data_IF_001899865134
#
_entry.id   IF_001899865134
#
_cell.length_a   1.000
_cell.length_b   1.000
_cell.length_c   1.000
_cell.angle_alpha   90.00
_cell.angle_beta   90.00
_cell.angle_gamma   90.00
#
_symmetry.space_group_name_H-M   'P 1'
#
loop_
_entity.id
_entity.type
_entity.pdbx_description
1 polymer ?
#
# COMPACT_ATOMS: atom_id res chain seq x y z
N UNK A 1 16.49 -33.65 -46.71
CA UNK A 1 14.67 -33.34 -47.29
C UNK A 1 14.48 -34.38 -47.32
N UNK A 2 12.79 -34.58 -47.11
CA UNK A 2 11.73 -35.12 -47.20
C UNK A 2 10.61 -34.08 -47.51
N UNK A 3 10.49 -33.90 -48.61
CA UNK A 3 8.88 -32.70 -49.04
C UNK A 3 8.35 -33.72 -48.30
N UNK A 4 7.45 -33.50 -47.53
CA UNK A 4 5.99 -34.34 -46.78
C UNK A 4 5.27 -33.50 -48.12
N UNK A 5 4.19 -33.49 -48.95
CA UNK A 5 3.34 -33.26 -49.97
C UNK A 5 2.48 -32.68 -48.79
N UNK A 6 2.51 -31.87 -48.97
CA UNK A 6 0.65 -31.46 -48.85
C UNK A 6 -0.49 -31.69 -49.47
N UNK A 7 -0.90 -32.80 -48.59
CA UNK A 7 -2.58 -32.99 -49.33
C UNK A 7 -3.05 -31.60 -49.44
N UNK A 8 -3.25 -31.68 -50.73
CA UNK A 8 -4.33 -30.31 -51.38
C UNK A 8 -5.23 -31.31 -50.57
N UNK A 9 -6.15 -31.06 -49.75
CA UNK A 9 -7.62 -31.45 -49.31
C UNK A 9 -8.29 -31.16 -50.63
N UNK A 10 -8.65 -32.25 -50.89
CA UNK A 10 -9.75 -32.60 -52.04
C UNK A 10 -11.26 -31.91 -51.83
N UNK A 11 -11.38 -31.30 -51.01
CA UNK A 11 -12.78 -30.74 -50.67
C UNK A 11 -13.91 -31.20 -51.44
N UNK A 12 -13.41 -31.06 -52.41
CA UNK A 12 -15.36 -31.45 -53.83
C UNK A 12 -15.49 -32.40 -54.10
N UNK A 13 -14.22 -33.53 -54.10
CA UNK A 13 -14.80 -35.13 -53.85
C UNK A 13 -15.24 -35.51 -52.59
N UNK A 14 -15.20 -34.96 -51.75
CA UNK A 14 -16.23 -35.08 -50.30
C UNK A 14 -17.23 -34.75 -50.34
N UNK A 15 -18.00 -33.88 -51.14
CA UNK A 15 -19.28 -33.26 -51.46
C UNK A 15 -20.21 -34.37 -51.55
N UNK A 16 -19.87 -35.35 -52.70
CA UNK A 16 -20.33 -35.78 -53.63
C UNK A 16 -21.12 -37.41 -52.85
N UNK A 17 -20.26 -37.40 -51.80
CA UNK A 17 -20.64 -39.08 -50.90
C UNK A 17 -21.28 -38.35 -50.25
N UNK A 18 -21.52 -37.20 -49.39
CA UNK A 18 -22.52 -36.72 -48.50
C UNK A 18 -24.14 -36.71 -49.00
N UNK A 19 -24.68 -36.80 -50.14
CA UNK A 19 -25.63 -36.62 -51.02
C UNK A 19 -26.67 -37.91 -50.69
N UNK A 20 -27.63 -37.97 -49.99
CA UNK A 20 -28.42 -39.48 -50.61
C UNK A 20 -28.85 -39.63 -51.57
N UNK A 21 -28.67 -40.54 -52.43
CA UNK A 21 -29.20 -41.34 -53.55
C UNK A 21 -30.51 -40.68 -54.62
N UNK A 22 -31.66 -40.58 -53.66
CA UNK A 22 -32.90 -39.51 -53.83
C UNK A 22 -32.42 -38.49 -54.22
N UNK A 23 -31.53 -37.53 -53.32
CA UNK A 23 -31.46 -36.08 -53.68
C UNK A 23 -30.66 -36.17 -54.76
N UNK A 24 -29.64 -36.72 -55.21
CA UNK A 24 -29.04 -36.70 -56.88
C UNK A 24 -29.90 -37.01 -58.05
N UNK A 25 -31.35 -37.43 -57.51
CA UNK A 25 -31.87 -37.62 -58.81
C UNK A 25 -33.02 -36.30 -59.33
N UNK A 26 -33.05 -35.61 -58.25
CA UNK A 26 -34.41 -34.39 -58.24
C UNK A 26 -33.85 -33.05 -58.04
N UNK A 27 -32.91 -32.76 -57.50
CA UNK A 27 -32.36 -31.60 -56.85
C UNK A 27 -31.03 -30.86 -56.36
N UNK A 28 -29.98 -31.95 -57.47
CA UNK A 28 -29.02 -32.50 -57.19
C UNK A 28 -27.71 -31.07 -57.07
N UNK A 29 -28.29 -29.84 -57.89
CA UNK A 29 -27.67 -28.88 -57.36
C UNK A 29 -27.76 -28.02 -55.73
N UNK A 30 -28.94 -27.80 -55.71
CA UNK A 30 -29.44 -27.79 -54.31
C UNK A 30 -29.04 -28.37 -53.25
N UNK A 31 -28.83 -29.59 -53.45
CA UNK A 31 -27.85 -30.45 -52.36
C UNK A 31 -27.00 -30.28 -52.25
N UNK A 32 -25.90 -30.15 -53.27
CA UNK A 32 -24.47 -29.56 -53.28
C UNK A 32 -24.46 -28.50 -52.63
N UNK A 33 -24.89 -27.49 -53.07
CA UNK A 33 -25.32 -26.04 -52.35
C UNK A 33 -25.40 -25.88 -51.01
N UNK A 34 -26.39 -26.87 -50.20
CA UNK A 34 -26.48 -27.19 -49.02
C UNK A 34 -25.83 -27.33 -48.35
N UNK A 35 -25.14 -28.30 -48.41
CA UNK A 35 -24.24 -29.57 -48.00
C UNK A 35 -23.40 -28.88 -48.05
N UNK A 36 -22.37 -27.66 -48.82
CA UNK A 36 -21.66 -26.93 -49.07
C UNK A 36 -21.43 -25.52 -48.18
N UNK A 37 -22.88 -25.17 -47.88
CA UNK A 37 -23.22 -24.45 -46.85
C UNK A 37 -23.28 -24.66 -45.55
N UNK A 38 -23.57 -26.32 -45.03
CA UNK A 38 -23.46 -26.19 -43.96
C UNK A 38 -21.90 -26.82 -43.45
N UNK A 39 -21.07 -27.19 -44.32
CA UNK A 39 -19.27 -27.47 -44.33
C UNK A 39 -18.95 -26.25 -43.95
N UNK A 40 -19.31 -24.92 -44.72
CA UNK A 40 -18.84 -24.04 -44.45
C UNK A 40 -19.15 -23.30 -43.07
N UNK A 41 -20.43 -23.51 -43.40
CA UNK A 41 -20.91 -22.25 -41.51
C UNK A 41 -20.29 -23.29 -40.52
N UNK A 42 -19.94 -24.68 -40.66
CA UNK A 42 -18.90 -25.73 -39.18
C UNK A 42 -17.70 -24.98 -39.40
N UNK A 43 -17.25 -24.91 -40.38
CA UNK A 43 -15.76 -24.22 -40.64
C UNK A 43 -15.66 -23.10 -40.11
N UNK A 44 -16.81 -22.00 -40.19
CA UNK A 44 -16.83 -20.65 -39.50
C UNK A 44 -16.89 -20.73 -38.16
N UNK A 45 -17.75 -21.61 -37.66
CA UNK A 45 -18.25 -21.44 -36.43
C UNK A 45 -16.76 -21.78 -35.64
N UNK A 46 -16.67 -22.90 -36.33
CA UNK A 46 -15.21 -23.79 -35.22
C UNK A 46 -13.47 -22.54 -35.83
N UNK A 47 -13.72 -22.11 -36.45
CA UNK A 47 -12.82 -20.69 -36.35
C UNK A 47 -13.11 -19.88 -35.92
N UNK A 48 -14.05 -18.97 -35.70
CA UNK A 48 -14.57 -18.48 -34.93
C UNK A 48 -14.81 -18.75 -33.18
N UNK A 49 -15.12 -19.91 -32.88
CA UNK A 49 -14.89 -20.05 -32.01
C UNK A 49 -13.45 -19.80 -31.05
N UNK A 50 -12.55 -21.08 -32.12
CA UNK A 50 -11.14 -20.46 -31.56
C UNK A 50 -10.18 -19.47 -31.76
N UNK A 51 -10.43 -18.47 -33.01
CA UNK A 51 -10.25 -16.88 -32.31
C UNK A 51 -10.40 -16.59 -31.45
N UNK A 52 -11.82 -16.29 -30.66
CA UNK A 52 -12.59 -15.71 -29.75
C UNK A 52 -11.96 -16.33 -28.59
N UNK A 53 -11.75 -17.62 -28.52
CA UNK A 53 -10.90 -18.21 -27.23
C UNK A 53 -9.61 -17.78 -26.86
N UNK A 54 -8.71 -17.68 -28.40
CA UNK A 54 -7.68 -17.55 -28.44
C UNK A 54 -6.79 -15.89 -28.12
N UNK A 55 -8.04 -15.11 -28.41
CA UNK A 55 -8.19 -13.65 -28.04
C UNK A 55 -8.54 -13.54 -26.98
N UNK A 56 -9.75 -14.50 -25.97
CA UNK A 56 -9.87 -13.89 -24.29
C UNK A 56 -8.58 -14.84 -23.67
N UNK A 57 -8.03 -15.80 -24.00
CA UNK A 57 -6.89 -16.44 -23.65
C UNK A 57 -5.69 -15.54 -24.00
N UNK A 58 -5.47 -14.75 -25.01
CA UNK A 58 -4.34 -13.62 -25.04
C UNK A 58 -4.60 -12.29 -24.78
N UNK A 59 -5.96 -11.87 -24.08
CA UNK A 59 -6.25 -10.57 -23.60
C UNK A 59 -6.06 -11.08 -22.19
N UNK A 60 -6.77 -12.87 -21.74
CA UNK A 60 -6.32 -13.08 -20.12
C UNK A 60 -4.90 -12.78 -19.98
N UNK A 61 -3.96 -13.57 -20.63
CA UNK A 61 -2.73 -13.89 -20.53
C UNK A 61 -2.18 -12.35 -20.60
N UNK A 62 -2.53 -11.37 -21.66
CA UNK A 62 -1.66 -10.12 -21.73
C UNK A 62 -2.17 -8.98 -20.42
N UNK A 63 -3.34 -9.38 -19.92
CA UNK A 63 -3.84 -8.53 -18.29
C UNK A 63 -3.32 -9.37 -17.61
N UNK A 64 -3.06 -10.08 -17.43
CA UNK A 64 -1.91 -10.80 -16.33
C UNK A 64 -0.60 -10.91 -16.49
N UNK A 65 -0.22 -10.75 -17.58
CA UNK A 65 1.26 -10.17 -17.05
C UNK A 65 1.85 -9.04 -17.65
N UNK A 66 0.55 -8.17 -17.60
CA UNK A 66 0.76 -6.77 -17.59
C UNK A 66 0.51 -6.32 -15.92
N UNK A 67 -0.28 -6.88 -15.52
CA UNK A 67 -0.27 -6.63 -14.24
C UNK A 67 1.12 -6.70 -13.38
N UNK A 68 1.69 -6.04 -12.50
CA UNK A 68 2.80 -6.75 -11.60
C UNK A 68 2.60 -7.30 -10.70
N UNK A 69 2.78 -8.64 -10.33
CA UNK A 69 2.92 -9.80 -9.61
C UNK A 69 2.52 -9.24 -7.96
N UNK A 70 3.74 -7.83 -7.49
CA UNK A 70 3.32 -7.58 -6.40
C UNK A 70 3.32 -6.04 -6.77
N UNK A 71 1.95 -5.52 -7.02
CA UNK A 71 1.51 -4.06 -6.68
C UNK A 71 1.39 -3.92 -5.46
N UNK A 72 1.79 -2.16 -5.15
CA UNK A 72 1.37 -2.32 -3.74
C UNK A 72 -0.12 -1.92 -3.37
N UNK A 73 -0.08 -2.65 -2.53
CA UNK A 73 -2.08 -3.20 -1.75
C UNK A 73 -2.02 -2.04 -0.62
N UNK A 74 -3.24 -1.47 -0.82
CA UNK A 74 -3.99 -0.52 0.10
C UNK A 74 -4.51 -1.85 1.10
N UNK A 75 -4.40 -2.22 2.38
CA UNK A 75 -4.39 -3.12 2.97
C UNK A 75 -6.20 -2.45 3.62
N UNK A 76 -7.72 -2.84 2.80
CA UNK A 76 -8.47 -2.55 3.53
C UNK A 76 -8.97 -2.69 4.99
N UNK A 77 -10.12 -1.70 5.29
CA UNK A 77 -10.29 -2.07 6.69
C UNK A 77 -10.73 -2.78 7.57
N UNK A 78 -11.15 -3.83 7.03
CA UNK A 78 -12.05 -5.22 7.73
C UNK A 78 -10.20 -5.89 7.88
N UNK A 79 -8.88 -5.62 7.95
CA UNK A 79 -7.87 -5.99 7.88
C UNK A 79 -7.17 -5.22 9.08
N UNK A 80 -7.23 -5.80 10.07
CA UNK A 80 -6.32 -5.21 11.17
C UNK A 80 -4.79 -5.10 11.29
N UNK A 81 -4.46 -3.84 11.28
CA UNK A 81 -3.45 -3.25 11.23
C UNK A 81 -2.22 -2.93 12.46
N UNK A 82 -0.97 -3.17 12.59
CA UNK A 82 -0.81 -2.42 13.42
C UNK A 82 0.88 -1.79 13.16
N UNK A 83 0.83 -0.52 13.99
CA UNK A 83 1.92 0.21 13.77
C UNK A 83 3.25 -0.49 14.11
N UNK A 84 4.45 -0.53 13.23
CA UNK A 84 5.56 -1.15 13.62
C UNK A 84 6.30 -0.32 15.08
N UNK A 85 6.19 0.92 15.35
CA UNK A 85 6.76 1.54 16.14
C UNK A 85 5.90 1.91 17.34
N UNK A 86 4.64 1.07 17.20
CA UNK A 86 4.04 1.00 18.15
C UNK A 86 4.10 -0.16 18.67
N UNK A 87 4.37 -0.89 18.37
CA UNK A 87 4.66 -2.13 18.82
C UNK A 87 6.29 -2.76 19.60
N UNK A 88 7.08 -2.28 19.11
CA UNK A 88 8.20 -1.90 19.36
C UNK A 88 8.73 -0.99 21.37
N UNK A 89 7.35 0.39 21.09
CA UNK A 89 7.49 0.95 22.14
C UNK A 89 6.72 0.38 23.05
N UNK A 90 5.49 -0.38 22.48
CA UNK A 90 4.82 -0.74 23.73
C UNK A 90 4.69 -2.63 23.31
N UNK A 91 6.21 -2.87 23.63
CA UNK A 91 6.25 -4.49 23.85
C UNK A 91 5.53 -5.23 25.04
N UNK A 92 4.93 -4.50 26.16
CA UNK A 92 4.46 -5.77 27.65
C UNK A 92 2.62 -5.22 27.02
N UNK A 93 2.11 -4.24 26.12
CA UNK A 93 0.66 -4.49 26.32
C UNK A 93 0.26 -5.76 25.90
N UNK A 94 -0.23 -6.07 26.19
CA UNK A 94 -1.76 -7.44 25.84
C UNK A 94 -2.76 -7.62 24.69
N UNK A 95 -2.37 -6.29 24.40
CA UNK A 95 -3.18 -5.82 22.74
C UNK A 95 -2.63 -6.74 21.50
N UNK A 96 -1.37 -6.97 21.54
CA UNK A 96 -0.52 -7.33 20.17
C UNK A 96 -0.68 -8.68 20.39
N UNK A 97 -0.63 -9.80 19.41
CA UNK A 97 -0.56 -10.82 18.81
C UNK A 97 1.17 -11.45 19.31
N UNK A 98 1.93 -10.59 18.81
CA UNK A 98 3.29 -10.99 18.82
C UNK A 98 3.88 -9.91 19.58
N UNK A 99 5.56 -10.17 20.09
CA UNK A 99 6.68 -9.03 20.06
C UNK A 99 7.88 -9.27 19.14
N UNK A 100 7.87 -8.09 19.05
CA UNK A 100 9.02 -7.59 18.35
C UNK A 100 10.40 -6.55 18.43
N UNK A 101 11.57 -7.11 18.53
CA UNK A 101 12.39 -6.44 18.72
C UNK A 101 13.65 -6.44 17.63
N UNK A 102 14.06 -4.97 17.15
CA UNK A 102 15.19 -4.81 16.43
C UNK A 102 16.45 -4.71 16.72
N UNK A 103 17.25 -5.19 16.28
CA UNK A 103 19.05 -5.47 16.61
C UNK A 103 19.61 -3.98 16.22
N UNK A 104 19.41 -3.26 16.79
CA UNK A 104 19.94 -2.09 16.18
C UNK A 104 21.15 -1.67 16.05
N UNK A 105 21.77 -2.51 16.12
CA UNK A 105 23.21 -2.61 15.23
C UNK A 105 24.08 -2.89 14.45
N UNK A 106 22.65 -4.16 14.19
CA UNK A 106 22.20 -4.62 12.91
C UNK A 106 21.95 -4.24 11.66
N UNK A 107 22.77 -5.11 10.43
CA UNK A 107 22.34 -4.30 9.16
C UNK A 107 22.24 -5.56 8.28
N UNK A 108 21.63 -5.30 7.03
CA UNK A 108 21.84 -6.64 5.70
C UNK A 108 23.40 -6.57 4.98
N UNK A 109 24.40 -7.08 5.26
CA UNK A 109 25.70 -7.36 4.51
C UNK A 109 26.08 -6.58 3.40
N UNK A 110 26.44 -6.50 2.53
CA UNK A 110 26.46 -6.11 1.35
C UNK A 110 25.30 -5.35 0.53
N UNK A 111 24.38 -5.32 0.72
CA UNK A 111 23.72 -4.60 0.42
C UNK A 111 22.56 -3.06 0.26
N UNK A 112 22.53 -2.86 -0.92
CA UNK A 112 21.51 -1.85 -1.18
C UNK A 112 19.75 -1.57 -0.87
N UNK A 113 19.01 -1.11 -1.06
CA UNK A 113 17.73 -1.33 -0.60
C UNK A 113 16.96 -1.49 -1.60
N UNK A 114 17.90 -1.35 -3.06
CA UNK A 114 17.31 -2.34 -4.35
C UNK A 114 17.94 -3.70 -4.13
N UNK A 115 18.67 -3.84 -3.58
CA UNK A 115 19.87 -5.42 -3.53
C UNK A 115 18.89 -6.22 -2.67
N UNK A 116 18.43 -5.68 -1.75
CA UNK A 116 17.68 -6.71 -0.72
C UNK A 116 15.89 -6.73 -1.02
N UNK A 117 15.71 -5.64 -1.79
CA UNK A 117 14.76 -5.66 -2.75
C UNK A 117 14.59 -7.05 -3.58
N UNK A 118 15.46 -7.07 -4.73
CA UNK A 118 15.34 -7.82 -5.55
C UNK A 118 15.79 -9.52 -4.89
N UNK A 119 16.49 -9.30 -3.43
CA UNK A 119 16.89 -10.48 -2.98
C UNK A 119 15.40 -11.36 -2.07
N UNK A 120 14.39 -10.15 -1.86
CA UNK A 120 13.50 -10.95 -1.21
C UNK A 120 12.70 -11.41 -1.99
N UNK A 121 12.38 -10.76 -3.41
CA UNK A 121 11.54 -11.08 -4.26
C UNK A 121 11.98 -12.38 -5.05
N UNK A 122 13.52 -12.92 -5.43
CA UNK A 122 13.51 -14.31 -5.89
C UNK A 122 13.15 -15.09 -4.89
N UNK A 123 14.03 -14.54 -3.52
CA UNK A 123 14.29 -16.02 -2.56
C UNK A 123 12.59 -16.96 -2.02
N UNK A 124 13.27 -17.57 -1.78
CA UNK A 124 11.71 -18.29 -0.63
C UNK A 124 11.60 -17.69 0.21
N UNK A 125 10.28 -17.86 0.92
CA UNK A 125 9.78 -16.64 2.29
C UNK A 125 10.38 -17.18 3.47
N UNK A 126 10.79 -19.04 3.90
CA UNK A 126 11.42 -19.27 4.31
C UNK A 126 13.19 -18.47 4.97
N UNK A 127 13.80 -18.39 3.43
CA UNK A 127 14.39 -17.86 3.58
C UNK A 127 14.67 -16.31 3.85
N UNK A 128 13.98 -15.50 3.34
CA UNK A 128 13.89 -14.31 3.44
C UNK A 128 13.41 -14.39 4.99
N UNK A 129 12.81 -15.24 5.77
CA UNK A 129 12.39 -15.04 7.56
C UNK A 129 13.50 -15.19 8.17
N UNK A 130 14.22 -16.43 7.71
CA UNK A 130 15.92 -16.27 8.57
C UNK A 130 16.29 -15.51 7.80
N UNK A 131 16.57 -14.66 7.12
CA UNK A 131 17.51 -13.53 7.24
C UNK A 131 16.53 -11.99 8.02
N UNK A 132 15.57 -12.09 8.10
CA UNK A 132 14.87 -11.15 8.57
C UNK A 132 15.33 -11.24 10.42
N UNK A 133 14.31 -12.36 10.60
CA UNK A 133 13.94 -12.86 12.03
C UNK A 133 14.92 -13.84 12.43
N UNK A 134 15.94 -14.18 12.12
CA UNK A 134 16.71 -15.49 12.43
C UNK A 134 16.66 -16.45 12.55
N UNK A 135 17.28 -17.55 12.72
CA UNK A 135 17.14 -18.98 13.41
C UNK A 135 17.40 -19.39 14.42
N UNK A 136 17.59 -20.60 15.33
CA UNK A 136 18.24 -21.28 16.01
C UNK A 136 19.33 -20.66 15.84
N UNK A 137 20.47 -20.92 14.94
CA UNK A 137 21.95 -21.13 15.07
C UNK A 137 22.27 -19.32 14.46
N UNK A 138 21.54 -18.33 13.87
CA UNK A 138 21.70 -17.27 13.47
C UNK A 138 20.85 -15.86 13.63
N UNK A 139 21.59 -15.42 14.45
CA UNK A 139 20.76 -13.99 15.02
C UNK A 139 20.52 -13.26 13.94
N UNK A 140 18.79 -12.35 14.00
CA UNK A 140 18.14 -12.25 12.80
C UNK A 140 18.69 -10.39 12.83
N UNK A 141 17.71 -9.79 11.60
CA UNK A 141 17.93 -8.10 11.85
C UNK A 141 16.97 -7.99 12.86
N UNK A 142 15.78 -8.61 13.46
CA UNK A 142 15.34 -8.63 14.32
C UNK A 142 14.60 -9.97 14.72
N UNK A 143 14.33 -10.17 15.56
CA UNK A 143 13.48 -11.46 16.43
C UNK A 143 12.12 -11.15 16.91
N UNK A 144 11.21 -12.03 16.24
CA UNK A 144 10.14 -12.35 16.58
C UNK A 144 9.65 -12.90 17.36
N UNK A 145 8.82 -12.88 18.49
CA UNK A 145 8.11 -13.97 19.25
C UNK A 145 6.64 -13.66 18.92
N UNK A 146 6.12 -15.05 19.29
CA UNK A 146 4.56 -15.16 18.96
C UNK A 146 4.11 -15.53 20.48
N UNK A 147 3.35 -14.67 20.68
CA UNK A 147 2.28 -14.77 21.63
C UNK A 147 1.52 -15.67 22.20
N UNK A 148 0.56 -16.11 21.16
CA UNK A 148 -0.46 -17.02 21.03
C UNK A 148 0.60 -18.29 19.96
N UNK A 149 0.58 -19.02 21.08
CA UNK A 149 1.92 -20.36 20.84
C UNK A 149 0.15 -21.48 19.81
N UNK A 150 -0.93 -21.21 19.22
CA UNK A 150 -1.81 -22.30 19.35
C UNK A 150 -1.99 -21.61 17.47
N UNK A 151 -0.96 -20.76 17.28
CA UNK A 151 -1.51 -19.96 15.69
C UNK A 151 -0.23 -20.34 15.51
N UNK A 152 0.16 -21.25 13.87
CA UNK A 152 0.84 -21.35 13.08
C UNK A 152 1.12 -20.38 12.31
N UNK A 153 1.39 -19.27 12.54
CA UNK A 153 1.70 -17.93 11.72
C UNK A 153 2.86 -17.67 10.54
N UNK A 154 1.98 -17.71 9.42
CA UNK A 154 3.14 -17.64 7.58
C UNK A 154 2.95 -16.31 7.53
N UNK A 155 4.62 -15.64 7.55
CA UNK A 155 4.68 -14.35 6.99
C UNK A 155 5.31 -14.11 5.63
N UNK A 156 4.43 -13.22 4.89
CA UNK A 156 4.72 -12.55 3.66
C UNK A 156 5.36 -11.17 3.84
N UNK A 157 6.44 -10.92 3.08
CA UNK A 157 6.42 -9.45 2.48
C UNK A 157 6.30 -9.09 1.24
N UNK A 158 5.20 -7.84 1.93
CA UNK A 158 4.65 -6.83 0.99
C UNK A 158 4.64 -5.40 0.89
N UNK A 159 4.39 -4.36 -0.14
CA UNK A 159 4.62 -3.13 -0.20
C UNK A 159 6.05 -2.98 0.22
N UNK A 160 7.00 -3.12 -0.73
CA UNK A 160 8.53 -2.59 -0.78
C UNK A 160 8.50 -1.04 -1.36
N UNK A 161 8.70 -0.97 -0.62
CA UNK A 161 9.00 1.12 -0.25
C UNK A 161 10.86 1.26 -0.50
N UNK A 162 11.25 1.91 -1.19
CA UNK A 162 12.65 2.41 -0.98
C UNK A 162 12.69 3.51 -0.21
N UNK A 163 13.83 4.09 1.24
CA UNK A 163 13.34 5.35 1.75
C UNK A 163 14.69 5.83 1.38
N UNK A 164 14.13 7.34 0.10
CA UNK A 164 15.63 8.18 -0.34
C UNK A 164 16.00 8.80 1.15
N UNK A 165 14.65 8.93 2.02
CA UNK A 165 15.50 9.96 3.21
C UNK A 165 16.45 9.76 4.20
N UNK A 166 16.07 8.21 4.26
CA UNK A 166 16.96 7.20 5.23
C UNK A 166 17.52 6.44 3.87
N UNK A 167 18.53 6.81 3.61
CA UNK A 167 18.87 5.72 1.85
C UNK A 167 19.47 4.92 2.48
N UNK A 168 19.76 4.24 3.71
CA UNK A 168 19.84 2.86 3.91
C UNK A 168 18.61 1.84 4.37
N UNK A 169 17.62 2.31 4.47
CA UNK A 169 16.51 1.69 4.79
C UNK A 169 15.85 1.00 3.41
N UNK A 170 15.13 -0.21 3.29
CA UNK A 170 13.74 -0.96 2.74
C UNK A 170 12.84 -0.85 3.96
N UNK A 171 11.49 -0.53 3.25
CA UNK A 171 10.41 -0.07 4.22
C UNK A 171 9.70 -1.45 3.33
N UNK A 172 8.81 -2.42 4.24
CA UNK A 172 8.14 -3.41 3.84
C UNK A 172 6.76 -3.61 5.07
N UNK A 173 5.76 -4.00 4.28
CA UNK A 173 4.68 -4.54 5.30
C UNK A 173 4.61 -5.87 5.51
N UNK A 174 4.78 -6.68 6.98
CA UNK A 174 4.65 -7.76 7.13
C UNK A 174 3.29 -8.60 7.17
N UNK A 175 2.66 -9.32 6.69
CA UNK A 175 1.62 -9.75 6.49
C UNK A 175 1.70 -11.32 7.09
N UNK A 176 0.86 -11.62 8.14
CA UNK A 176 0.44 -12.47 9.05
C UNK A 176 -0.70 -13.64 8.24
N UNK A 177 -0.65 -14.54 8.17
CA UNK A 177 -1.69 -15.35 7.64
C UNK A 177 -1.53 -17.24 8.25
N UNK A 178 -2.56 -17.26 8.77
CA UNK A 178 -2.36 -18.98 9.59
C UNK A 178 -1.96 -20.29 8.31
N UNK A 179 -0.87 -20.92 8.83
CA UNK A 179 -0.74 -21.80 7.72
C UNK A 179 -1.76 -22.91 7.43
N UNK A 180 -2.13 -22.94 5.89
CA UNK A 180 -3.29 -22.96 5.09
C UNK A 180 -4.77 -22.54 5.32
N UNK A 181 -4.39 -21.62 5.43
CA UNK A 181 -5.24 -19.98 5.15
C UNK A 181 -5.06 -18.98 4.51
N UNK A 182 -6.07 -18.84 3.53
CA UNK A 182 -6.11 -17.65 2.41
C UNK A 182 -6.20 -16.17 3.64
N UNK A 183 -7.14 -16.19 4.42
CA UNK A 183 -6.98 -15.11 5.10
C UNK A 183 -6.08 -14.29 6.00
N UNK A 184 -6.16 -13.20 5.85
CA UNK A 184 -4.65 -12.35 6.44
C UNK A 184 -5.25 -12.26 7.66
N UNK A 185 -4.85 -12.51 9.30
CA UNK A 185 -4.92 -12.44 10.55
C UNK A 185 -4.51 -10.47 10.64
N UNK A 186 -3.04 -10.56 10.22
CA UNK A 186 -2.96 -9.32 10.49
C UNK A 186 -1.99 -8.68 9.61
N UNK A 187 -1.40 -7.16 9.75
CA UNK A 187 -0.40 -6.62 9.06
C UNK A 187 0.38 -6.03 9.87
N UNK A 188 1.75 -6.47 10.10
CA UNK A 188 1.94 -5.04 10.83
C UNK A 188 2.85 -3.85 9.45
N UNK A 189 2.74 -3.16 9.58
CA UNK A 189 3.19 -1.79 8.23
C UNK A 189 4.56 -1.10 8.77
N UNK A 190 4.89 -0.24 7.47
CA UNK A 190 5.93 0.16 7.56
C UNK A 190 7.33 -0.83 8.05
N UNK A 191 7.59 -1.37 8.46
CA UNK A 191 8.53 -2.41 9.13
C UNK A 191 9.61 -1.92 8.12
N UNK A 192 11.05 -1.61 8.89
CA UNK A 192 12.33 -1.20 8.22
C UNK A 192 12.71 -2.20 8.45
N UNK A 193 13.59 -2.35 7.37
CA UNK A 193 15.12 -3.35 6.91
C UNK A 193 16.10 -2.41 6.97
N UNK A 194 17.22 -2.59 7.46
CA UNK A 194 18.28 -1.78 7.52
C UNK A 194 19.62 -2.23 6.79
N UNK A 195 19.94 -1.88 5.33
CA UNK A 195 21.15 -2.38 4.40
C UNK A 195 22.64 -1.62 4.74
N UNK A 196 23.65 -2.53 5.06
CA UNK A 196 24.86 -1.46 4.89
C UNK A 196 25.14 -0.91 4.14
N UNK A 197 24.78 -0.63 2.62
CA UNK A 197 24.94 -0.12 1.49
C UNK A 197 23.85 0.86 1.59
N UNK A 198 23.90 2.63 1.41
CA UNK A 198 22.99 3.75 0.80
C UNK A 198 22.69 2.84 -0.58
N UNK A 199 21.30 3.80 -0.83
CA UNK A 199 20.35 3.90 -2.49
C UNK A 199 21.74 5.07 -3.20
N UNK A 200 22.00 4.36 -4.05
CA UNK A 200 22.95 4.95 -4.99
C UNK A 200 21.94 5.35 -6.11
N UNK A 201 20.81 4.70 -6.40
CA UNK A 201 20.04 5.25 -7.75
C UNK A 201 18.66 6.62 -7.53
N UNK A 202 18.79 6.78 -5.76
CA UNK A 202 18.09 7.53 -5.86
C UNK A 202 18.17 8.61 -4.76
N UNK A 203 19.96 8.96 -5.02
CA UNK A 203 20.55 10.01 -3.84
C UNK A 203 20.48 11.71 -5.03
N UNK A 204 19.43 12.52 -4.42
CA UNK A 204 19.54 13.51 -4.67
C UNK A 204 20.90 14.18 -5.59
N UNK A 205 21.60 14.03 -4.49
CA UNK A 205 23.05 14.99 -4.76
C UNK A 205 23.75 13.80 -5.86
N UNK A 206 23.42 13.02 -6.26
CA UNK A 206 24.05 12.05 -7.49
C UNK A 206 23.69 12.72 -9.52
N UNK A 207 22.37 13.53 -8.53
CA UNK A 207 21.65 13.90 -9.62
C UNK A 207 22.71 15.24 -10.86
N UNK A 208 22.57 15.36 -11.86
CA UNK A 208 22.60 16.58 -12.61
C UNK A 208 22.04 17.58 -11.87
N UNK A 209 22.59 19.04 -12.33
CA UNK A 209 22.29 19.89 -11.99
C UNK A 209 20.75 20.80 -12.54
N UNK A 210 20.61 20.21 -13.51
CA UNK A 210 19.18 20.48 -14.24
C UNK A 210 18.15 19.81 -13.42
N UNK A 211 18.26 18.31 -13.41
CA UNK A 211 17.27 17.78 -12.74
C UNK A 211 17.05 18.05 -11.34
N UNK A 212 18.12 18.26 -10.49
CA UNK A 212 18.21 19.12 -8.96
C UNK A 212 17.26 20.24 -8.89
N UNK A 213 17.47 21.31 -9.88
CA UNK A 213 16.78 22.50 -10.15
C UNK A 213 15.37 21.94 -10.38
N UNK A 214 15.21 20.75 -11.04
CA UNK A 214 13.38 20.82 -11.52
C UNK A 214 12.67 20.15 -10.55
N UNK A 215 13.50 19.12 -9.55
CA UNK A 215 12.83 18.37 -8.66
C UNK A 215 12.38 19.67 -7.09
N UNK A 216 13.46 20.19 -7.36
CA UNK A 216 13.36 21.32 -6.08
C UNK A 216 12.22 22.04 -6.73
N UNK A 217 11.80 22.92 -7.98
CA UNK A 217 10.81 23.29 -8.45
C UNK A 217 9.66 22.59 -7.89
N UNK A 218 9.41 21.04 -8.56
CA UNK A 218 8.35 20.45 -8.48
C UNK A 218 7.88 20.40 -6.34
N UNK A 219 8.82 20.22 -5.78
CA UNK A 219 9.04 20.05 -4.60
C UNK A 219 8.18 21.41 -3.67
N UNK A 220 8.52 22.73 -4.32
CA UNK A 220 7.92 23.74 -3.97
C UNK A 220 6.50 23.76 -4.30
N UNK A 221 6.40 23.46 -5.58
CA UNK A 221 4.60 23.52 -5.96
C UNK A 221 3.83 22.16 -4.91
N UNK A 222 4.69 21.32 -4.81
CA UNK A 222 3.76 20.38 -3.73
C UNK A 222 3.74 20.97 -2.41
N UNK A 223 4.77 21.37 -1.77
CA UNK A 223 4.69 22.24 -0.13
C UNK A 223 3.01 23.24 -0.52
N UNK A 224 3.29 24.30 -1.76
CA UNK A 224 2.45 25.18 -1.42
C UNK A 224 0.80 24.44 -2.09
N UNK A 225 0.77 23.39 -3.04
CA UNK A 225 -0.53 23.01 -2.99
C UNK A 225 -0.84 22.11 -1.29
N UNK A 226 -0.11 21.49 -0.89
CA UNK A 226 -0.55 21.21 0.43
C UNK A 226 -0.45 22.07 1.58
N UNK A 227 -0.01 23.01 1.82
CA UNK A 227 -0.25 23.89 2.56
C UNK A 227 -1.76 24.65 2.05
N UNK A 228 -2.17 25.09 1.25
CA UNK A 228 -3.17 25.86 0.40
C UNK A 228 -4.41 24.78 0.93
N UNK A 229 -3.91 23.83 0.57
CA UNK A 229 -5.67 22.59 0.48
C UNK A 229 -5.75 21.80 1.80
N UNK A 230 -4.78 21.60 2.67
CA UNK A 230 -4.93 20.84 4.18
C UNK A 230 -5.88 21.62 4.68
N UNK A 231 -6.55 20.86 5.66
CA UNK A 231 -7.17 20.61 6.74
C UNK A 231 -7.61 19.71 7.35
N UNK A 232 -7.79 19.68 8.56
CA UNK A 232 -7.94 18.65 9.37
C UNK A 232 -9.66 18.45 9.84
N UNK A 233 -10.23 17.57 10.03
CA UNK A 233 -11.83 16.72 10.19
C UNK A 233 -11.85 16.34 11.52
N UNK A 234 -12.27 16.82 12.61
CA UNK A 234 -12.93 15.67 13.46
C UNK A 234 -14.79 15.66 13.65
N UNK A 235 -14.22 14.17 13.26
CA UNK A 235 -15.70 13.59 13.23
C UNK A 235 -16.26 13.29 14.47
N UNK A 236 -17.57 13.45 14.94
CA UNK A 236 -17.94 13.51 16.00
C UNK A 236 -19.20 12.43 16.31
N UNK A 237 -20.28 11.84 16.82
CA UNK A 237 -21.74 11.04 16.13
C UNK A 237 -22.64 12.25 16.42
N UNK A 238 -22.33 13.40 17.01
CA UNK A 238 -23.12 14.27 16.92
C UNK A 238 -22.58 15.64 16.65
N UNK A 239 -23.56 16.75 15.87
CA UNK A 239 -23.03 17.99 15.53
C UNK A 239 -22.59 18.80 16.18
N UNK A 240 -21.21 18.93 16.95
CA UNK A 240 -21.13 19.95 18.08
C UNK A 240 -21.34 21.00 17.71
N UNK A 241 -21.66 21.80 16.59
CA UNK A 241 -21.93 23.02 15.92
C UNK A 241 -23.69 23.59 16.39
N UNK A 242 -24.38 22.26 16.54
CA UNK A 242 -25.74 21.91 17.20
C UNK A 242 -25.75 22.68 18.46
N UNK A 243 -27.33 22.68 18.89
CA UNK A 243 -27.53 23.12 20.08
C UNK A 243 -27.35 22.18 21.32
N UNK A 244 -26.12 22.08 21.45
CA UNK A 244 -26.09 20.86 22.43
C UNK A 244 -25.98 21.36 24.40
N UNK A 245 -26.04 20.87 25.03
CA UNK A 245 -25.07 20.93 26.19
C UNK A 245 -24.05 21.52 26.42
N UNK A 246 -23.33 22.81 27.28
CA UNK A 246 -22.22 22.75 27.32
C UNK A 246 -21.47 21.99 28.13
N UNK A 247 -22.03 21.14 28.95
CA UNK A 247 -21.07 19.77 29.68
C UNK A 247 -20.82 18.66 28.52
N UNK A 248 -21.72 18.98 26.84
CA UNK A 248 -21.77 17.00 26.50
C UNK A 248 -20.89 18.25 25.53
N UNK A 249 -20.66 18.94 25.02
CA UNK A 249 -19.57 19.94 24.14
C UNK A 249 -18.21 19.44 24.44
N UNK A 250 -17.95 20.02 25.64
CA UNK A 250 -16.85 19.94 26.77
C UNK A 250 -15.97 18.37 27.00
N UNK A 251 -17.29 17.59 27.06
CA UNK A 251 -16.96 15.82 27.06
C UNK A 251 -16.02 15.96 25.89
N UNK A 252 -16.47 16.37 24.37
CA UNK A 252 -15.63 15.90 22.97
C UNK A 252 -14.82 16.88 23.00
N UNK A 253 -14.80 17.59 23.59
CA UNK A 253 -13.14 18.88 23.78
C UNK A 253 -12.10 18.21 24.61
N UNK A 254 -12.31 17.47 25.82
CA UNK A 254 -11.24 16.80 26.75
C UNK A 254 -11.28 15.69 25.99
N UNK A 255 -11.76 14.84 25.28
CA UNK A 255 -11.84 13.55 24.26
C UNK A 255 -10.52 14.11 23.29
N UNK A 256 -10.68 14.99 22.26
CA UNK A 256 -9.70 15.35 21.45
C UNK A 256 -8.74 16.32 22.18
N UNK A 257 -8.31 16.77 22.66
CA UNK A 257 -7.11 17.40 23.92
C UNK A 257 -6.55 15.87 24.57
N UNK A 258 -7.05 15.16 24.65
CA UNK A 258 -6.55 13.81 25.59
C UNK A 258 -5.87 12.84 24.48
N UNK A 259 -6.40 12.61 23.02
CA UNK A 259 -6.00 12.11 22.11
C UNK A 259 -4.68 12.73 21.07
N UNK A 260 -4.71 14.21 21.46
CA UNK A 260 -3.74 15.06 20.78
C UNK A 260 -2.40 14.75 21.79
N UNK A 261 -3.04 15.01 23.36
CA UNK A 261 -1.50 14.32 24.58
C UNK A 261 -0.87 13.05 24.33
N UNK A 262 -2.12 12.32 23.95
CA UNK A 262 -1.61 10.82 23.75
C UNK A 262 -0.90 10.63 22.41
N UNK A 263 -0.52 11.58 21.13
CA UNK A 263 -0.47 10.93 19.78
C UNK A 263 0.84 11.58 20.58
N UNK A 264 0.77 13.02 21.45
CA UNK A 264 2.35 13.95 21.59
C UNK A 264 2.86 12.78 22.50
N UNK A 265 2.36 12.34 23.60
CA UNK A 265 3.28 11.49 24.41
C UNK A 265 3.89 10.16 23.21
N UNK A 266 3.31 9.48 22.45
CA UNK A 266 4.08 8.14 21.79
C UNK A 266 5.50 9.08 20.98
N UNK A 267 4.70 10.21 20.36
CA UNK A 267 6.12 11.44 19.64
C UNK A 267 7.08 11.49 20.17
N UNK A 268 7.58 11.95 21.80
CA UNK A 268 8.10 12.45 22.18
C UNK A 268 9.05 11.28 24.12
N UNK A 269 7.89 9.63 23.61
CA UNK A 269 7.91 9.00 24.76
C UNK A 269 9.46 8.84 24.41
N UNK A 270 10.77 8.76 25.11
CA UNK A 270 11.86 8.17 25.44
C UNK A 270 13.32 9.59 24.56
N UNK A 271 13.23 10.54 25.04
CA UNK A 271 14.87 11.39 24.59
C UNK A 271 15.55 10.71 23.56
N UNK A 272 15.54 9.67 22.56
CA UNK A 272 15.74 9.24 21.74
C UNK A 272 15.26 10.02 20.73
N UNK A 273 16.31 10.36 19.52
CA UNK A 273 16.13 10.82 18.40
C UNK A 273 15.20 9.80 17.83
N UNK A 274 13.67 10.01 17.43
CA UNK A 274 13.35 9.48 16.49
C UNK A 274 13.95 9.34 15.11
N UNK A 275 14.12 7.73 14.40
CA UNK A 275 14.55 7.96 13.45
C UNK A 275 13.25 8.23 11.96
N UNK A 276 13.76 8.99 11.13
CA UNK A 276 12.64 9.18 9.79
C UNK A 276 11.45 7.92 10.05
N UNK A 277 11.87 6.55 9.55
CA UNK A 277 11.07 5.40 9.33
C UNK A 277 10.20 5.53 10.94
N UNK A 278 9.86 5.65 11.69
CA UNK A 278 9.52 5.49 13.09
C UNK A 278 8.63 6.80 13.31
N UNK A 279 8.74 7.91 13.02
CA UNK A 279 7.92 9.13 12.58
C UNK A 279 7.13 8.87 11.17
N UNK A 280 7.38 8.64 10.49
CA UNK A 280 6.43 8.29 9.28
C UNK A 280 5.49 7.22 9.76
N UNK A 281 6.15 5.93 10.41
CA UNK A 281 5.40 4.98 10.81
C UNK A 281 3.94 5.95 11.96
N UNK A 282 4.43 6.61 12.66
CA UNK A 282 3.85 7.17 13.54
C UNK A 282 2.78 8.11 13.36
N UNK A 283 3.17 9.11 12.28
CA UNK A 283 2.62 9.76 11.77
C UNK A 283 1.15 9.67 10.88
N UNK A 284 1.23 8.34 10.20
CA UNK A 284 -0.57 7.88 10.23
C UNK A 284 -0.91 7.24 10.87
N UNK A 285 -0.91 7.11 12.45
CA UNK A 285 -1.67 6.91 13.38
C UNK A 285 -2.43 8.34 13.86
N UNK A 286 -1.64 9.45 13.15
CA UNK A 286 -2.98 10.43 13.32
C UNK A 286 -3.81 10.95 12.32
N UNK A 287 -3.65 10.13 11.20
CA UNK A 287 -4.45 10.97 9.89
C UNK A 287 -5.23 9.01 9.62
N UNK A 288 -5.19 8.22 10.22
CA UNK A 288 -5.65 6.74 9.65
C UNK A 288 -6.75 6.71 10.94
N UNK A 289 -7.70 6.59 10.55
CA UNK A 289 -9.08 6.21 11.85
C UNK A 289 -8.74 4.56 12.20
N UNK A 290 -8.08 5.04 13.50
CA UNK A 290 -7.99 3.64 14.07
C UNK A 290 -8.54 3.79 15.49
N UNK A 291 -8.87 2.61 15.71
CA UNK A 291 -10.02 2.11 17.29
C UNK A 291 -9.52 2.09 17.93
N UNK A 292 -7.74 2.02 18.70
CA UNK A 292 -6.84 1.61 19.34
C UNK A 292 -6.76 2.58 20.44
N UNK A 293 -6.56 3.58 20.03
CA UNK A 293 -6.43 5.00 20.71
C UNK A 293 -7.27 5.29 21.78
N UNK A 294 -8.36 5.47 21.00
CA UNK A 294 -9.53 5.48 22.39
C UNK A 294 -10.79 4.47 22.00
N UNK A 295 -10.79 3.81 23.00
CA UNK A 295 -11.70 2.75 23.68
C UNK A 295 -12.69 3.76 24.46
N UNK A 296 -13.34 4.52 23.67
CA UNK A 296 -14.47 5.16 24.33
C UNK A 296 -15.77 4.42 24.76
N UNK A 297 -16.07 5.01 25.96
CA UNK A 297 -17.31 4.03 26.54
C UNK A 297 -18.60 4.20 25.21
N UNK A 298 -19.62 3.10 24.81
CA UNK A 298 -20.28 3.00 24.10
C UNK A 298 -21.10 3.75 23.70
N UNK A 299 -21.30 4.59 24.21
CA UNK A 299 -22.64 6.23 24.43
C UNK A 299 -21.63 7.24 23.35
N UNK A 300 -20.01 7.44 22.82
CA UNK A 300 -19.70 8.19 22.63
C UNK A 300 -19.21 8.31 21.03
N UNK A 301 -19.30 6.91 20.46
CA UNK A 301 -19.47 6.43 19.06
C UNK A 301 -17.90 6.59 18.53
N UNK A 302 -17.97 6.58 17.40
CA UNK A 302 -16.64 6.65 17.01
C UNK A 302 -16.19 7.95 16.33
N UNK A 303 -15.34 8.47 17.42
CA UNK A 303 -14.44 9.84 16.71
C UNK A 303 -13.45 9.23 16.34
N UNK A 304 -13.26 10.50 14.84
CA UNK A 304 -12.31 10.30 13.56
C UNK A 304 -11.52 11.67 13.64
N UNK A 305 -10.29 11.80 13.67
CA UNK A 305 -9.20 12.82 13.15
C UNK A 305 -9.01 12.48 11.77
N UNK A 306 -9.01 13.14 10.42
CA UNK A 306 -8.49 13.13 9.37
C UNK A 306 -8.36 13.91 8.57
N UNK A 307 -7.17 14.28 8.11
CA UNK A 307 -6.91 15.41 6.91
C UNK A 307 -7.44 15.04 5.33
N UNK A 308 -8.05 16.20 5.07
CA UNK A 308 -8.15 16.32 3.64
C UNK A 308 -6.84 16.32 2.43
N UNK A 309 -5.76 16.23 2.77
CA UNK A 309 -4.59 15.81 2.19
C UNK A 309 -4.54 14.74 1.53
N UNK A 310 -5.24 14.70 0.49
CA UNK A 310 -5.58 13.38 -0.66
C UNK A 310 -4.04 14.00 -1.45
N UNK A 311 -3.15 13.42 -1.38
CA UNK A 311 -2.17 12.66 -2.66
C UNK A 311 -3.08 11.69 -2.99
N UNK A 312 -1.94 11.32 -4.10
CA UNK A 312 -3.18 9.68 -4.94
C UNK A 312 -2.65 8.63 -3.85
N UNK A 313 -1.54 9.04 -3.26
CA UNK A 313 -0.70 7.76 -2.08
C UNK A 313 -0.82 8.01 -1.11
N UNK A 314 -1.96 9.00 0.02
CA UNK A 314 -2.30 8.92 1.19
C UNK A 314 -2.93 7.64 1.70
N UNK A 315 -3.04 6.76 0.96
CA UNK A 315 -4.05 5.07 1.23
C UNK A 315 -2.29 4.46 1.78
N UNK A 316 -1.56 4.83 1.70
CA UNK A 316 0.00 4.06 1.81
C UNK A 316 0.80 4.50 2.99
N UNK A 317 0.44 5.78 3.21
CA UNK A 317 1.28 6.60 4.29
C UNK A 317 1.04 7.72 4.47
N UNK A 318 1.37 8.42 5.76
CA UNK A 318 0.39 10.10 5.42
C UNK A 318 1.25 11.01 5.14
N UNK A 319 0.96 11.79 4.77
CA UNK A 319 1.70 12.55 3.68
C UNK A 319 2.67 13.40 4.65
N UNK A 320 2.14 13.86 5.69
CA UNK A 320 2.92 14.48 6.41
C UNK A 320 3.21 13.92 7.76
N UNK A 321 4.66 13.80 7.84
CA UNK A 321 5.97 13.62 8.48
C UNK A 321 6.07 14.53 9.70
N UNK A 322 5.28 14.22 10.92
CA UNK A 322 5.35 15.08 12.19
C UNK A 322 7.10 15.41 12.47
N UNK A 323 7.18 16.74 12.78
CA UNK A 323 8.92 16.51 13.56
C UNK A 323 8.78 17.81 14.64
N UNK A 324 7.53 17.83 15.33
CA UNK A 324 7.18 18.55 16.83
C UNK A 324 6.17 18.21 17.13
N UNK A 325 5.39 18.35 18.20
CA UNK A 325 4.72 18.02 18.89
C UNK A 325 2.88 18.82 18.11
N UNK A 326 1.72 18.67 18.42
CA UNK A 326 0.57 19.25 18.00
C UNK A 326 0.77 19.81 18.73
N UNK A 327 0.14 21.46 18.39
CA UNK A 327 -0.54 21.92 19.69
C UNK A 327 -1.97 22.07 19.11
N UNK A 328 -3.05 22.38 19.84
CA UNK A 328 -4.47 22.97 19.76
C UNK A 328 -4.57 23.97 20.04
N UNK A 329 -4.74 25.19 19.34
CA UNK A 329 -5.05 26.61 19.56
C UNK A 329 -6.36 26.58 19.31
N UNK A 330 -7.07 27.51 20.50
CA UNK A 330 -8.40 28.22 20.53
C UNK A 330 -9.55 27.07 21.16
N UNK A 331 -9.48 26.10 21.19
CA UNK A 331 -10.10 25.09 21.85
C UNK A 331 -11.19 25.66 22.63
N UNK A 332 -10.71 26.45 23.51
CA UNK A 332 -11.13 26.88 24.87
C UNK A 332 -11.62 28.40 25.08
N UNK A 333 -11.64 28.73 23.83
CA UNK A 333 -12.43 30.21 23.61
C UNK A 333 -13.92 29.86 22.96
N UNK A 334 -14.31 30.97 22.99
CA UNK A 334 -16.14 31.43 22.89
C UNK A 334 -16.14 30.89 21.45
N UNK A 335 -15.67 31.38 20.50
CA UNK A 335 -15.70 31.22 19.18
C UNK A 335 -14.61 29.80 18.46
N UNK A 336 -14.62 29.01 19.06
CA UNK A 336 -13.52 27.84 19.34
C UNK A 336 -14.39 26.82 17.93
N UNK A 337 -15.42 26.88 17.49
CA UNK A 337 -16.02 26.09 15.86
C UNK A 337 -15.38 26.68 14.64
N UNK A 338 -14.66 27.86 14.86
CA UNK A 338 -14.43 28.69 14.02
C UNK A 338 -12.74 28.86 13.83
N UNK A 339 -12.02 28.96 15.24
CA UNK A 339 -10.84 29.85 15.56
C UNK A 339 -9.91 28.53 15.90
N UNK A 340 -10.54 26.75 15.88
CA UNK A 340 -9.61 26.38 16.33
C UNK A 340 -8.73 25.06 15.40
N UNK A 341 -7.69 25.22 15.56
CA UNK A 341 -6.29 25.42 14.75
C UNK A 341 -5.18 24.11 15.34
N UNK A 342 -4.81 23.24 14.31
CA UNK A 342 -3.68 22.20 14.79
C UNK A 342 -2.42 23.05 14.34
N UNK A 343 -1.30 23.86 15.22
CA UNK A 343 -0.20 23.96 14.61
C UNK A 343 0.92 23.23 15.26
N UNK A 344 1.84 22.70 14.63
CA UNK A 344 3.26 21.64 14.26
C UNK A 344 3.86 21.93 12.97
N UNK A 345 5.00 21.68 13.42
CA UNK A 345 6.17 21.25 12.14
C UNK A 345 6.19 19.62 11.47
N UNK A 346 6.29 19.70 10.31
CA UNK A 346 6.54 18.31 9.32
C UNK A 346 7.23 18.51 8.41
N UNK A 347 7.85 17.24 7.99
CA UNK A 347 8.07 16.99 6.59
C UNK A 347 7.05 16.50 5.77
N UNK A 348 7.11 17.31 4.67
CA UNK A 348 5.78 16.50 3.61
C UNK A 348 6.86 15.86 2.74
N UNK A 349 6.00 14.34 2.64
CA UNK A 349 6.88 13.25 1.95
C UNK A 349 5.52 12.97 0.68
N UNK A 350 6.47 12.76 -0.45
CA UNK A 350 5.33 11.81 -1.53
C UNK A 350 6.18 10.35 -1.84
N UNK A 351 5.31 9.98 -2.47
CA UNK A 351 5.65 8.69 -3.24
C UNK A 351 5.22 8.28 -4.64
N UNK A 352 6.84 8.43 -5.01
CA UNK A 352 6.78 7.33 -6.22
C UNK A 352 6.37 6.14 -6.27
N UNK A 353 5.88 5.56 -7.73
CA UNK A 353 6.03 4.15 -7.65
C UNK A 353 6.94 3.55 -8.52
N UNK A 354 7.33 2.70 -8.98
CA UNK A 354 8.18 2.15 -10.24
C UNK A 354 8.12 0.61 -10.67
N UNK A 355 7.98 0.09 -11.67
CA UNK A 355 7.79 -1.20 -12.06
C UNK A 355 8.90 -1.91 -12.67
N UNK A 356 9.43 -2.69 -12.31
CA UNK A 356 10.78 -3.52 -12.43
C UNK A 356 10.65 -4.68 -12.97
N UNK A 357 11.46 -5.54 -13.88
CA UNK A 357 11.62 -6.95 -14.10
C UNK A 357 12.57 -7.37 -13.32
N UNK A 358 12.26 -8.02 -11.89
CA UNK A 358 13.34 -8.77 -11.45
C UNK A 358 13.32 -10.37 -11.32
N UNK A 359 14.27 -11.09 -11.75
CA UNK A 359 14.18 -12.62 -12.40
C UNK A 359 12.92 -12.47 -13.51
N UNK A 360 12.36 -13.49 -13.54
CA UNK A 360 11.04 -13.92 -14.03
C UNK A 360 9.64 -12.61 -13.42
N UNK A 361 9.97 -12.15 -12.24
CA UNK A 361 8.86 -11.06 -11.78
C UNK A 361 8.67 -9.73 -12.34
N UNK A 362 7.67 -9.14 -12.31
CA UNK A 362 7.20 -8.16 -12.59
C UNK A 362 6.47 -7.23 -11.50
N UNK A 363 7.70 -6.82 -10.92
CA UNK A 363 7.52 -6.11 -9.03
C UNK A 363 7.17 -4.43 -9.70
N UNK A 364 6.00 -3.87 -8.93
CA UNK A 364 6.06 -2.35 -8.95
C UNK A 364 6.35 -2.28 -6.85
N UNK A 365 7.15 -1.14 -6.99
CA UNK A 365 7.54 -0.96 -5.62
C UNK A 365 7.61 0.66 -5.39
N UNK A 366 7.49 1.16 -4.04
CA UNK A 366 7.31 2.73 -4.00
C UNK A 366 8.86 3.57 -3.76
N UNK A 367 8.38 4.62 -3.99
CA UNK A 367 9.70 5.34 -3.46
C UNK A 367 9.34 6.44 -2.54
N UNK A 368 9.64 6.97 -1.44
CA UNK A 368 9.40 7.77 -0.75
C UNK A 368 10.57 8.83 -0.98
N UNK A 369 9.89 10.28 -1.35
CA UNK A 369 10.38 11.11 -1.75
C UNK A 369 10.44 12.66 -0.92
N UNK A 370 11.16 13.18 -0.16
CA UNK A 370 10.96 14.27 -0.01
C UNK A 370 10.46 15.64 -0.59
N UNK A 371 9.61 16.85 -0.20
CA UNK A 371 9.29 17.87 -0.61
C UNK A 371 10.27 18.48 -0.37
N UNK A 372 11.51 19.32 -0.39
CA UNK A 372 12.09 20.33 0.13
C UNK A 372 12.07 21.63 -0.38
N UNK A 373 12.24 22.28 -0.12
CA UNK A 373 12.49 24.18 -0.79
C UNK A 373 13.92 24.78 -0.58
N UNK A 374 14.85 23.82 -0.13
CA UNK A 374 16.39 23.70 0.00
C UNK A 374 16.87 24.78 1.05
N UNK A 375 16.03 25.72 1.45
CA UNK A 375 16.06 26.52 2.94
C UNK A 375 15.48 26.18 4.37
N UNK A 376 14.65 25.21 4.16
CA UNK A 376 13.58 24.60 5.21
C UNK A 376 13.36 23.23 5.41
N UNK A 377 14.44 22.38 6.22
CA UNK A 377 14.15 20.89 6.27
C UNK A 377 12.37 20.42 7.09
N UNK A 378 11.89 21.53 7.61
CA UNK A 378 10.72 21.59 8.43
C UNK A 378 9.50 22.40 8.27
N UNK A 379 8.74 22.30 7.50
CA UNK A 379 7.79 23.15 7.68
C UNK A 379 6.58 23.53 8.62
N UNK A 380 6.40 24.57 8.78
CA UNK A 380 5.49 24.96 9.91
C UNK A 380 4.08 24.60 9.34
N UNK A 381 3.17 24.28 10.13
CA UNK A 381 1.55 24.40 9.11
C UNK A 381 0.96 24.62 10.67
N UNK A 382 -0.02 25.94 10.29
CA UNK A 382 -1.16 26.28 11.10
C UNK A 382 -2.70 25.96 10.23
N UNK A 383 -3.45 24.61 11.05
CA UNK A 383 -4.58 24.18 9.82
C UNK A 383 -5.48 23.80 10.51
N UNK A 384 -6.43 24.65 10.13
CA UNK A 384 -8.03 24.58 10.75
C UNK A 384 -8.73 23.04 11.04
N UNK A 385 -9.26 23.15 12.57
CA UNK A 385 -9.42 22.28 12.61
C UNK A 385 -11.06 22.08 12.51
N UNK A 386 -11.61 21.42 11.65
CA UNK A 386 -13.33 21.56 11.18
C UNK A 386 -13.79 20.65 12.19
N UNK A 387 -14.93 20.57 12.71
CA UNK A 387 -16.02 19.80 13.51
C UNK A 387 -16.97 19.17 12.23
N UNK A 388 -17.09 18.04 12.19
CA UNK A 388 -18.52 17.44 11.73
C UNK A 388 -19.09 16.08 12.56
N UNK A 389 -20.70 15.80 11.38
CA UNK A 389 -20.86 14.93 12.48
C UNK A 389 -20.84 13.69 11.63
N UNK A 390 -20.41 12.58 11.91
CA UNK A 390 -20.24 11.48 11.03
C UNK A 390 -21.44 11.44 10.37
N UNK A 391 -21.28 10.80 8.94
CA UNK A 391 -22.89 10.72 8.39
C UNK A 391 -22.40 8.82 8.39
N UNK A 392 -24.04 8.51 8.83
CA UNK A 392 -24.18 6.97 8.98
C UNK A 392 -24.35 6.43 7.47
#
# INVERSE_FOLDING_TARGET
MKKKNRQEIDWIDSIDNDISIEDQLKHKEFAKQSIKAKKIKKILFWTFTSAALTTIIGATIGIQLSKPKNALIYWYDKIQKYSFSEILLNNNKKEYPIKLTINKNKKIPNQTPEGLLEYLVNNKIETNKNLIFGSKETEGYAKLEFLNKDKNWYIEFENFVIDTISKDILIVDLVFKEKGNSEIDFVIRNFPIRTEKETEKYNLESLDQTKKNNTIKNSKAIIDEIKSKIAYSFYSPIDLKGNYPQEKINSYKNILKQYIEEFNQLYNLNNQDLKFYQRLDISRLFSEPFSHLIKVNEDLGSLRIYSNAAIETSNFFSPLIFNSKIELKNIDTDNWQEETHLKFKAKIVTLGTETKKIGRKKIQYGIYIEATNNEQKEIEFDIPLRFKKTSK
#
